data_IF_771326838605
#
_entry.id   IF_771326838605
#
_cell.length_a   1.000
_cell.length_b   1.000
_cell.length_c   1.000
_cell.angle_alpha   90.00
_cell.angle_beta   90.00
_cell.angle_gamma   90.00
#
_symmetry.space_group_name_H-M   'P 1'
#
loop_
_entity.id
_entity.type
_entity.pdbx_description
1 polymer ?
#
# COMPACT_ATOMS: atom_id res chain seq x y z
N UNK A 1 26.10 -29.77 -0.52
CA UNK A 1 26.58 -28.65 0.66
C UNK A 1 26.21 -28.90 2.00
N UNK A 2 26.20 -28.36 3.21
CA UNK A 2 25.10 -27.74 4.01
C UNK A 2 24.45 -27.09 3.48
N UNK A 3 22.52 -27.78 4.07
CA UNK A 3 21.61 -26.61 3.83
C UNK A 3 21.73 -25.17 3.62
N UNK A 4 22.13 -25.10 4.92
CA UNK A 4 22.67 -23.41 5.05
C UNK A 4 23.28 -22.57 4.33
N UNK A 5 24.58 -23.46 3.50
CA UNK A 5 25.29 -23.11 2.90
C UNK A 5 24.16 -22.48 0.94
N UNK A 6 23.94 -23.87 1.08
CA UNK A 6 23.34 -24.14 -0.36
C UNK A 6 22.05 -22.94 -0.28
N UNK A 7 21.45 -22.68 0.69
CA UNK A 7 20.09 -21.22 0.70
C UNK A 7 20.67 -20.10 0.55
N UNK A 8 21.85 -19.89 1.14
CA UNK A 8 22.73 -18.25 1.18
C UNK A 8 23.51 -18.35 -0.56
N UNK A 9 24.33 -19.00 -1.00
CA UNK A 9 24.90 -19.25 -2.39
C UNK A 9 23.83 -19.27 -3.29
N UNK A 10 22.46 -19.55 -3.35
CA UNK A 10 22.20 -20.06 -4.01
C UNK A 10 20.18 -19.31 -4.55
N UNK A 11 19.72 -18.99 -3.11
CA UNK A 11 18.53 -17.96 -2.96
C UNK A 11 19.11 -16.48 -2.06
N UNK A 12 20.19 -16.41 -1.58
CA UNK A 12 20.65 -15.38 -0.97
C UNK A 12 20.28 -13.77 -1.40
N UNK A 13 20.53 -13.55 -2.85
CA UNK A 13 20.29 -12.60 -3.75
C UNK A 13 18.53 -12.01 -3.27
N UNK A 14 18.00 -13.27 -3.91
CA UNK A 14 16.59 -12.96 -3.89
C UNK A 14 15.63 -12.56 -2.59
N UNK A 15 16.26 -13.26 -1.64
CA UNK A 15 16.14 -12.90 -0.48
C UNK A 15 15.87 -11.74 -0.03
N UNK A 16 16.90 -10.96 -0.34
CA UNK A 16 17.54 -10.09 0.23
C UNK A 16 17.17 -8.48 -0.64
N UNK A 17 16.54 -9.05 -2.15
CA UNK A 17 15.76 -8.30 -2.57
C UNK A 17 14.81 -8.01 -2.27
N UNK A 18 13.88 -9.37 -1.92
CA UNK A 18 12.41 -9.23 -1.33
C UNK A 18 12.19 -8.68 -0.16
N UNK A 19 13.45 -8.53 0.55
CA UNK A 19 13.58 -8.11 2.06
C UNK A 19 13.63 -6.08 1.67
N UNK A 20 14.44 -5.77 0.87
CA UNK A 20 14.26 -4.43 0.17
C UNK A 20 12.81 -3.74 0.08
N UNK A 21 12.35 -4.75 -0.88
CA UNK A 21 11.07 -4.18 -1.39
C UNK A 21 10.32 -4.49 -0.30
N UNK A 22 10.17 -5.24 0.80
CA UNK A 22 9.13 -5.13 1.90
C UNK A 22 9.50 -3.95 2.76
N UNK A 23 10.55 -3.40 3.14
CA UNK A 23 10.81 -2.29 3.39
C UNK A 23 10.17 -1.00 3.00
N UNK A 24 10.64 -1.27 1.50
CA UNK A 24 9.71 -0.07 1.04
C UNK A 24 8.10 0.03 0.77
N UNK A 25 7.63 -1.35 0.84
CA UNK A 25 6.35 -0.96 0.91
C UNK A 25 5.44 -1.05 2.27
N UNK A 26 6.67 -1.43 3.18
CA UNK A 26 5.81 -1.26 4.81
C UNK A 26 6.49 0.85 5.12
N UNK A 27 7.26 1.42 4.17
CA UNK A 27 7.08 2.34 4.65
C UNK A 27 5.85 3.57 4.04
N UNK A 28 5.53 2.77 2.59
CA UNK A 28 4.56 3.14 1.76
C UNK A 28 3.12 3.32 2.95
N UNK A 29 3.20 1.64 2.90
CA UNK A 29 1.97 1.84 3.90
C UNK A 29 1.57 2.78 5.43
N UNK A 30 2.37 2.66 5.72
CA UNK A 30 2.89 3.57 7.07
C UNK A 30 2.54 4.94 6.54
N UNK A 31 3.22 6.10 5.58
CA UNK A 31 3.14 6.94 5.31
C UNK A 31 1.83 7.36 4.52
N UNK A 32 1.16 6.67 3.90
CA UNK A 32 -0.30 6.61 3.50
C UNK A 32 -1.52 6.40 4.38
N UNK A 33 -1.48 5.51 5.13
CA UNK A 33 -2.44 5.08 6.54
C UNK A 33 -2.48 6.45 7.56
N UNK A 34 -1.42 7.31 7.44
CA UNK A 34 -1.26 8.57 8.77
C UNK A 34 -2.11 9.61 8.28
N UNK A 35 -2.94 9.30 9.57
CA UNK A 35 -4.55 10.61 9.39
C UNK A 35 -3.75 11.41 8.85
N UNK A 36 -2.75 12.14 9.97
CA UNK A 36 -2.32 13.54 9.50
C UNK A 36 -2.11 13.72 7.95
N UNK A 37 -1.12 13.29 7.34
CA UNK A 37 -0.31 13.06 6.07
C UNK A 37 -1.35 13.07 5.26
N UNK A 38 -2.87 11.86 5.08
CA UNK A 38 -3.72 11.80 4.86
C UNK A 38 -4.61 12.71 4.18
N UNK A 39 -5.10 13.54 5.73
CA UNK A 39 -6.06 14.72 5.51
C UNK A 39 -5.38 16.22 5.19
N UNK A 40 -4.17 16.22 4.34
CA UNK A 40 -2.95 17.36 3.72
C UNK A 40 -3.17 16.61 2.76
N UNK A 41 -2.65 15.41 2.30
CA UNK A 41 -2.27 15.13 0.68
C UNK A 41 -3.16 15.76 -0.46
N UNK A 42 -3.07 16.53 -1.01
CA UNK A 42 -3.44 16.43 -2.27
C UNK A 42 -4.11 14.96 -3.28
N UNK A 43 -5.28 14.59 -3.18
CA UNK A 43 -5.61 13.36 -3.92
C UNK A 43 -5.98 13.52 -5.26
N UNK A 44 -5.03 13.15 -6.22
CA UNK A 44 -5.36 13.37 -8.01
C UNK A 44 -6.13 12.32 -8.16
N UNK A 45 -7.81 12.74 -8.53
CA UNK A 45 -8.80 12.46 -8.89
C UNK A 45 -8.50 11.64 -10.06
N UNK A 46 -8.25 10.25 -10.26
CA UNK A 46 -8.16 9.53 -11.33
C UNK A 46 -9.32 9.64 -12.08
N UNK A 47 -9.51 9.35 -13.33
CA UNK A 47 -10.66 9.65 -13.93
C UNK A 47 -11.56 7.99 -13.67
N UNK A 48 -12.02 7.68 -12.83
CA UNK A 48 -12.68 6.13 -12.03
C UNK A 48 -13.91 6.06 -13.12
N UNK A 49 -14.53 4.88 -13.43
CA UNK A 49 -15.22 4.42 -14.20
C UNK A 49 -16.51 4.91 -13.21
N UNK A 50 -17.65 5.58 -13.29
CA UNK A 50 -18.67 6.28 -12.77
C UNK A 50 -19.58 5.04 -11.50
N UNK A 51 -18.87 5.80 -10.74
CA UNK A 51 -19.14 4.67 -9.23
C UNK A 51 -21.10 4.36 -9.50
N UNK A 52 -21.09 3.20 -9.10
CA UNK A 52 -23.00 3.16 -9.01
C UNK A 52 -23.25 4.25 -8.22
N UNK A 53 -24.48 4.66 -8.38
CA UNK A 53 -25.12 6.19 -8.19
C UNK A 53 -25.75 5.30 -6.98
N UNK A 54 -26.59 4.09 -6.28
CA UNK A 54 -26.95 3.89 -4.76
C UNK A 54 -25.62 4.24 -4.13
N UNK A 55 -24.30 3.54 -4.16
CA UNK A 55 -22.76 3.49 -3.80
C UNK A 55 -22.28 4.98 -3.80
N UNK A 56 -23.14 5.98 -4.53
CA UNK A 56 -23.09 7.40 -4.31
C UNK A 56 -23.34 8.12 -3.53
N UNK A 57 -24.82 7.81 -3.21
CA UNK A 57 -26.06 8.20 -2.76
C UNK A 57 -25.38 7.58 -1.31
N UNK A 58 -25.08 6.82 -0.88
CA UNK A 58 -24.93 5.85 0.19
C UNK A 58 -23.58 6.70 1.06
N UNK A 59 -22.22 6.89 0.29
CA UNK A 59 -20.83 7.53 0.72
C UNK A 59 -21.38 9.14 1.23
N UNK A 60 -22.44 9.78 0.01
CA UNK A 60 -22.33 10.71 0.25
C UNK A 60 -23.56 11.33 1.18
N UNK A 61 -24.00 10.37 1.64
CA UNK A 61 -25.10 10.71 3.21
C UNK A 61 -24.57 10.12 4.57
N UNK A 62 -22.88 9.25 4.46
CA UNK A 62 -21.63 9.29 5.69
C UNK A 62 -20.85 10.01 5.11
N UNK A 63 -20.78 11.13 4.42
CA UNK A 63 -20.02 12.31 4.53
C UNK A 63 -20.04 12.99 5.48
N UNK A 64 -21.08 13.16 6.53
CA UNK A 64 -21.49 14.13 7.14
C UNK A 64 -20.40 13.50 8.74
N UNK A 65 -19.61 12.38 8.78
CA UNK A 65 -19.08 12.24 9.97
C UNK A 65 -17.65 11.64 9.82
N UNK A 66 -16.58 12.97 9.23
CA UNK A 66 -15.14 13.06 9.04
C UNK A 66 -15.23 14.88 10.16
#
# INVERSE_FOLDING_TARGET
MPNTVHKVLVHGCEIIDATDTNKDLMRVLLLTSDPFISSKRKVRSKKYKKCNEAVQNYLKSKKMMI
#
